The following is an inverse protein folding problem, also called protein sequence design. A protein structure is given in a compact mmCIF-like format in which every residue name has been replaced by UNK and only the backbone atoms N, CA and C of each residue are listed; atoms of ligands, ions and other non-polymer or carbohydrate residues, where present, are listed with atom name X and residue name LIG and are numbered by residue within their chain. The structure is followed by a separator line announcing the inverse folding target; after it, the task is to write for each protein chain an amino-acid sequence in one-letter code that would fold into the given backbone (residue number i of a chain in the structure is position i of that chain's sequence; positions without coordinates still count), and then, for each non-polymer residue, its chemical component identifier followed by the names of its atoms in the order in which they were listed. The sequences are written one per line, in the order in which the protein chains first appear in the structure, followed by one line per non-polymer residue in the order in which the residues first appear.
data_IF_860550997909
#
_entry.id   IF_860550997909
#
_cell.length_a   1.000
_cell.length_b   1.000
_cell.length_c   1.000
_cell.angle_alpha   90.00
_cell.angle_beta   90.00
_cell.angle_gamma   90.00
#
_symmetry.space_group_name_H-M   'P 1'
#
loop_
_entity.id
_entity.type
_entity.pdbx_description
1 polymer ?
#
# COMPACT_ATOMS: atom_id res chain seq x y z
N UNK A 1 -15.46 -18.24 3.92
CA UNK A 1 -16.33 -17.04 3.60
C UNK A 1 -16.69 -16.65 4.89
N UNK A 2 -16.75 -17.28 5.96
CA UNK A 2 -17.29 -16.55 7.28
C UNK A 2 -16.12 -15.95 7.84
N UNK A 3 -15.08 -16.45 7.58
CA UNK A 3 -14.05 -15.98 8.15
C UNK A 3 -12.82 -14.53 7.99
N UNK A 4 -13.05 -14.69 6.49
CA UNK A 4 -13.23 -13.51 5.53
C UNK A 4 -14.34 -12.41 6.08
N UNK A 5 -15.16 -12.61 6.61
CA UNK A 5 -15.99 -11.58 6.40
C UNK A 5 -15.88 -10.96 8.06
N UNK A 6 -16.16 -12.28 9.01
CA UNK A 6 -14.81 -11.48 10.22
C UNK A 6 -14.16 -10.46 10.06
N UNK A 7 -12.97 -11.22 9.50
CA UNK A 7 -11.96 -10.64 9.43
C UNK A 7 -11.99 -9.16 9.14
N UNK A 8 -12.60 -8.93 8.36
CA UNK A 8 -13.02 -7.76 7.74
C UNK A 8 -13.71 -6.86 8.31
N UNK A 9 -14.81 -6.97 9.40
CA UNK A 9 -15.14 -6.84 9.95
C UNK A 9 -14.80 -6.00 10.80
N UNK A 10 -13.90 -4.92 10.95
CA UNK A 10 -13.05 -3.87 11.13
C UNK A 10 -12.77 -2.79 10.39
N UNK A 11 -12.91 -1.45 11.15
CA UNK A 11 -12.52 -0.39 10.55
C UNK A 11 -11.36 -0.14 10.42
N UNK A 12 -10.43 -1.06 10.54
CA UNK A 12 -8.87 -0.87 10.31
C UNK A 12 -8.22 -1.70 9.36
N UNK A 13 -7.33 -2.06 9.18
CA UNK A 13 -6.96 -2.32 7.57
C UNK A 13 -4.85 -2.57 7.61
N UNK A 14 -4.49 -2.93 8.30
CA UNK A 14 -2.95 -2.48 8.30
C UNK A 14 -2.60 -4.01 7.83
N UNK A 15 -2.88 -5.15 8.67
CA UNK A 15 -2.08 -5.91 8.26
C UNK A 15 -2.75 -7.50 8.37
N UNK A 16 -2.60 -8.66 8.20
CA UNK A 16 -3.15 -10.04 8.25
C UNK A 16 -1.79 -10.94 7.70
N UNK A 17 -2.30 -11.97 8.46
CA UNK A 17 -1.83 -13.01 8.33
C UNK A 17 -2.59 -14.20 8.12
N UNK A 18 -2.13 -15.59 7.25
CA UNK A 18 -2.65 -16.67 6.52
C UNK A 18 -2.21 -17.59 6.87
N UNK A 19 -2.14 -19.06 6.92
CA UNK A 19 -1.49 -19.87 7.72
C UNK A 19 -2.11 -21.22 7.12
N UNK A 20 -1.60 -21.69 6.21
CA UNK A 20 -2.70 -23.18 5.31
C UNK A 20 -1.26 -23.50 4.89
N UNK A 21 -1.01 -24.83 4.32
CA UNK A 21 -0.64 -25.63 3.69
C UNK A 21 -0.84 -25.86 2.22
N UNK A 22 -2.03 -24.91 1.64
CA UNK A 22 -2.73 -25.53 0.58
C UNK A 22 -2.76 -23.70 -0.28
N UNK A 23 -2.00 -23.95 -1.34
CA UNK A 23 -1.06 -21.98 -1.72
C UNK A 23 -2.60 -21.25 -2.47
N UNK A 24 -3.43 -22.52 -3.50
CA UNK A 24 -4.48 -21.78 -3.69
C UNK A 24 -5.49 -21.15 -2.80
N UNK A 25 -5.85 -21.85 -2.03
CA UNK A 25 -6.35 -20.82 -0.30
C UNK A 25 -5.88 -19.77 0.07
N UNK A 26 -4.60 -20.00 0.36
CA UNK A 26 -3.99 -19.19 0.46
C UNK A 26 -4.01 -17.42 -0.08
N UNK A 27 -4.12 -17.68 -1.41
CA UNK A 27 -4.07 -16.49 -2.06
C UNK A 27 -5.20 -16.28 -2.12
N UNK A 28 -6.43 -16.87 -2.27
CA UNK A 28 -7.74 -16.63 -2.30
C UNK A 28 -8.20 -15.84 -0.89
N UNK A 29 -7.88 -16.05 0.13
CA UNK A 29 -7.87 -15.62 1.29
C UNK A 29 -7.63 -14.06 1.14
N UNK A 30 -6.14 -13.64 1.06
CA UNK A 30 -5.63 -12.49 1.39
C UNK A 30 -6.24 -11.91 0.25
N UNK A 31 -6.86 -12.23 -1.01
CA UNK A 31 -7.32 -11.33 -2.10
C UNK A 31 -8.49 -10.70 -1.80
N UNK A 32 -8.85 -11.79 -0.88
CA UNK A 32 -10.32 -11.07 0.28
C UNK A 32 -10.02 -10.39 1.53
N UNK A 33 -9.03 -10.06 1.81
CA UNK A 33 -8.85 -9.38 3.23
C UNK A 33 -8.85 -8.13 2.87
N UNK A 34 -9.07 -7.22 3.42
CA UNK A 34 -8.79 -5.96 3.18
C UNK A 34 -8.38 -5.30 4.66
N UNK A 35 -6.69 -5.59 3.74
CA UNK A 35 -5.74 -5.51 4.83
C UNK A 35 -4.42 -5.02 3.99
N UNK A 36 -3.55 -3.80 4.01
CA UNK A 36 -2.68 -3.40 3.67
C UNK A 36 -1.61 -4.37 3.36
N UNK A 37 -1.22 -4.87 3.64
CA UNK A 37 -0.04 -6.02 4.00
C UNK A 37 -0.75 -7.33 4.89
N UNK A 38 -0.26 -7.96 3.92
CA UNK A 38 -1.45 -10.05 3.84
C UNK A 38 0.14 -10.79 4.16
N UNK A 39 0.64 -11.61 5.16
CA UNK A 39 1.43 -12.50 5.01
C UNK A 39 0.74 -13.80 4.56
N UNK A 40 1.62 -14.89 3.78
CA UNK A 40 1.56 -16.66 3.98
C UNK A 40 2.15 -16.73 4.55
N UNK A 41 1.92 -17.62 5.36
CA UNK A 41 2.53 -18.51 6.57
C UNK A 41 3.93 -18.01 6.80
N UNK A 42 3.84 -16.97 7.37
CA UNK A 42 4.97 -15.60 7.74
C UNK A 42 3.68 -14.87 8.44
N UNK A 43 4.81 -14.10 9.51
CA UNK A 43 3.97 -12.65 10.23
C UNK A 43 4.92 -11.39 10.37
N UNK A 44 4.70 -10.33 10.52
CA UNK A 44 5.90 -9.17 10.56
C UNK A 44 7.25 -9.27 10.04
N UNK A 45 6.77 -9.26 8.59
CA UNK A 45 7.81 -9.56 7.85
C UNK A 45 7.70 -8.42 7.04
N UNK A 46 8.90 -7.37 7.23
CA UNK A 46 8.56 -5.98 6.80
C UNK A 46 10.26 -5.44 6.27
N UNK A 47 10.64 -5.89 4.66
CA UNK A 47 11.23 -5.31 4.61
C UNK A 47 11.54 -4.25 4.07
N UNK A 48 12.47 -3.51 3.91
CA UNK A 48 12.50 -2.36 3.23
C UNK A 48 12.19 -1.85 1.82
N UNK A 49 12.44 -3.30 1.23
CA UNK A 49 12.04 -2.88 -0.08
C UNK A 49 10.63 -2.76 -0.38
N UNK A 50 9.89 -3.44 0.38
CA UNK A 50 8.23 -3.51 -0.21
C UNK A 50 7.61 -2.53 0.77
N UNK A 51 6.84 -1.76 0.20
CA UNK A 51 5.82 -0.88 0.94
C UNK A 51 4.94 -1.63 1.89
N UNK A 52 5.08 -0.96 3.32
CA UNK A 52 3.99 -1.04 3.89
C UNK A 52 3.21 0.05 4.64
N UNK A 53 2.32 -0.53 4.75
CA UNK A 53 0.62 0.67 5.44
C UNK A 53 -0.72 -0.15 5.25
N UNK A 54 -1.39 0.42 5.59
CA UNK A 54 -2.63 -0.02 6.02
C UNK A 54 -3.53 1.10 5.08
N UNK A 55 -4.90 -0.04 4.79
CA UNK A 55 -6.04 0.91 4.27
C UNK A 55 -7.06 0.73 5.53
N UNK A 56 -8.27 1.44 5.04
CA UNK A 56 -9.46 2.14 5.53
C UNK A 56 -8.88 2.60 7.06
N UNK A 57 -9.53 2.72 7.80
CA UNK A 57 -9.06 3.86 9.01
C UNK A 57 -7.39 3.46 9.52
N UNK A 58 -6.61 2.38 9.06
CA UNK A 58 -5.22 2.29 9.68
C UNK A 58 -4.36 3.46 9.00
N UNK A 59 -4.96 3.93 7.74
CA UNK A 59 -4.28 5.08 7.35
C UNK A 59 -4.35 4.74 5.66
N UNK A 60 -3.54 5.81 4.72
CA UNK A 60 -3.58 6.12 3.34
C UNK A 60 -2.01 6.02 2.76
N UNK A 61 -1.38 5.91 3.72
CA UNK A 61 0.68 6.22 3.54
C UNK A 61 1.21 5.18 3.13
N UNK A 62 2.23 5.06 2.90
CA UNK A 62 3.11 3.37 3.11
C UNK A 62 4.43 4.16 3.17
N UNK A 63 5.05 3.73 4.05
CA UNK A 63 6.91 3.18 4.55
C UNK A 63 7.23 2.45 3.70
N UNK A 64 8.29 2.63 3.91
CA UNK A 64 9.37 1.23 3.07
C UNK A 64 9.45 1.70 1.77
N UNK A 65 10.01 0.84 1.05
CA UNK A 65 10.09 0.96 -0.26
C UNK A 65 10.85 2.33 -1.34
N UNK A 66 10.65 2.12 -2.35
CA UNK A 66 10.96 3.38 -3.38
C UNK A 66 9.87 4.41 -2.86
N UNK A 67 8.47 3.85 -2.94
CA UNK A 67 7.43 4.37 -2.82
C UNK A 67 7.43 5.53 -1.77
N UNK A 68 8.44 5.11 -0.78
CA UNK A 68 8.15 6.07 0.34
C UNK A 68 8.86 7.25 -0.09
N UNK A 69 10.00 7.69 -1.03
CA UNK A 69 10.35 8.81 -0.77
C UNK A 69 9.47 9.69 -1.44
N UNK A 70 8.88 9.59 -2.19
CA UNK A 70 7.42 10.23 -3.02
C UNK A 70 6.38 10.73 -1.63
N UNK A 71 6.17 10.32 -0.54
CA UNK A 71 5.66 11.60 0.56
C UNK A 71 6.79 12.09 0.72
N UNK A 72 7.71 12.50 0.69
CA UNK A 72 8.71 13.37 1.57
C UNK A 72 9.15 14.24 0.43
N UNK A 73 8.78 14.15 -0.67
CA UNK A 73 8.94 15.10 -1.92
C UNK A 73 7.94 15.69 -2.35
N UNK A 74 7.88 16.77 -3.27
CA UNK A 74 7.25 17.22 -3.82
C UNK A 74 7.22 17.49 -5.41
N UNK A 75 6.40 17.41 -6.45
CA UNK A 75 6.60 17.70 -7.62
C UNK A 75 6.50 19.13 -8.10
N UNK A 76 7.63 19.80 -8.62
CA UNK A 76 7.57 21.05 -9.14
C UNK A 76 7.39 20.79 -10.98
N UNK A 77 7.12 21.66 -11.31
CA UNK A 77 7.25 21.64 -12.95
C UNK A 77 7.79 22.95 -13.28
N UNK A 78 8.87 22.95 -14.36
CA UNK A 78 10.03 24.06 -14.69
C UNK A 78 9.79 24.12 -15.91
N UNK A 79 9.18 25.34 -17.03
CA UNK A 79 9.35 25.20 -17.98
C UNK A 79 10.48 26.87 -18.53
N UNK A 80 11.51 26.66 -19.28
CA UNK A 80 12.53 27.50 -19.70
C UNK A 80 12.14 27.80 -20.88
N UNK A 81 11.44 28.90 -21.58
CA UNK A 81 11.57 29.49 -22.68
C UNK A 81 13.33 30.14 -23.18
N UNK A 82 13.57 29.75 -24.57
CA UNK A 82 15.00 30.27 -24.68
C UNK A 82 15.02 31.68 -25.59
N UNK A 83 13.50 31.67 -26.29
CA UNK A 83 13.24 32.79 -27.14
C UNK A 83 12.78 34.07 -26.23
N UNK A 84 12.64 34.83 -27.37
CA UNK A 84 12.02 36.19 -26.91
C UNK A 84 10.44 35.97 -26.16
N UNK A 85 9.87 36.46 -24.86
CA UNK A 85 9.01 36.62 -24.31
C UNK A 85 7.65 37.62 -25.40
N UNK A 86 6.44 36.47 -25.51
CA UNK A 86 5.46 37.13 -26.65
C UNK A 86 4.45 37.56 -25.33
N UNK A 87 4.21 38.47 -24.47
CA UNK A 87 3.57 38.51 -22.97
C UNK A 87 2.18 39.95 -23.82
N UNK A 88 1.34 39.52 -23.68
CA UNK A 88 -0.08 40.07 -24.07
C UNK A 88 -0.45 41.12 -22.50
N UNK A 89 0.34 41.12 -21.76
CA UNK A 89 0.16 42.01 -20.86
C UNK A 89 1.51 42.94 -19.81
#
# INVERSE_FOLDING_TARGET
AEVIARANATEFGLAAGVFTAELTRAHRVVANLEAGTCWINAYNLTPVEAPFGGVKRSGVGRENSRAAVEHYTQVKSVYVGLGPVDAPY
#
